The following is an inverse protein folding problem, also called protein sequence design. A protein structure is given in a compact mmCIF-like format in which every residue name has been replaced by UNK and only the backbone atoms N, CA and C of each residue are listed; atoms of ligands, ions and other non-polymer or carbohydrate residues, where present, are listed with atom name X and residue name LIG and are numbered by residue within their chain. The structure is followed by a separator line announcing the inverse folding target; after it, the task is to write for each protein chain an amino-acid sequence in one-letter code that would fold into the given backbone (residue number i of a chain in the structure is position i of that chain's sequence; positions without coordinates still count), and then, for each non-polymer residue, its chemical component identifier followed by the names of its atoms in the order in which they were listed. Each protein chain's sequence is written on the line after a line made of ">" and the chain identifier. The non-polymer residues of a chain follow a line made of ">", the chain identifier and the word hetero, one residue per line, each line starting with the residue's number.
data_IF_293286825892
#
_entry.id   IF_293286825892
#
_cell.length_a   1.000
_cell.length_b   1.000
_cell.length_c   1.000
_cell.angle_alpha   90.00
_cell.angle_beta   90.00
_cell.angle_gamma   90.00
#
_symmetry.space_group_name_H-M   'P 1'
#
loop_
_entity.id
_entity.type
_entity.pdbx_description
1 polymer ?
#
# COMPACT_ATOMS: atom_id res chain seq x y z
N UNK A 1 -0.28 4.47 -9.29
CA UNK A 1 0.99 3.52 -9.30
C UNK A 1 0.64 2.80 -9.45
N UNK A 2 -0.14 1.86 -8.99
CA UNK A 2 -0.15 -0.08 -8.82
C UNK A 2 -0.05 0.01 -10.66
N UNK A 3 -1.19 0.53 -11.45
CA UNK A 3 -0.82 0.72 -12.65
C UNK A 3 -0.35 1.19 -13.51
N UNK A 4 0.70 2.00 -13.09
CA UNK A 4 1.89 2.60 -13.50
C UNK A 4 3.20 1.17 -13.53
N UNK A 5 3.02 0.67 -12.24
CA UNK A 5 3.97 0.07 -12.24
C UNK A 5 3.70 -1.51 -13.14
N UNK A 6 2.46 -2.36 -13.49
CA UNK A 6 1.90 -3.07 -14.31
C UNK A 6 2.47 -2.42 -16.06
N UNK A 7 2.99 -1.34 -16.51
CA UNK A 7 2.94 -1.09 -17.12
C UNK A 7 4.47 -0.78 -17.43
N UNK A 8 5.32 -0.48 -16.40
CA UNK A 8 6.82 -0.52 -16.66
C UNK A 8 7.18 -2.17 -16.80
N UNK A 9 6.35 -2.96 -15.84
CA UNK A 9 6.88 -4.53 -16.00
C UNK A 9 6.30 -5.22 -17.52
N UNK A 10 5.00 -4.37 -18.70
CA UNK A 10 4.87 -4.87 -19.46
C UNK A 10 6.09 -4.55 -20.39
N UNK A 11 6.40 -2.91 -20.27
CA UNK A 11 8.08 -2.61 -20.96
C UNK A 11 9.26 -3.07 -20.80
N UNK A 12 9.04 -3.66 -19.22
CA UNK A 12 10.78 -4.21 -19.11
C UNK A 12 10.66 -6.19 -19.38
N UNK A 13 9.30 -6.86 -19.63
CA UNK A 13 9.64 -7.97 -19.63
C UNK A 13 8.44 -8.44 -21.00
N UNK A 14 8.10 -7.53 -21.86
CA UNK A 14 7.23 -8.00 -23.15
C UNK A 14 5.76 -7.98 -23.06
N UNK A 15 5.25 -8.40 -21.81
CA UNK A 15 4.54 -8.84 -21.22
C UNK A 15 3.51 -8.60 -20.05
N UNK A 16 2.51 -8.49 -19.85
CA UNK A 16 1.98 -8.45 -18.35
C UNK A 16 2.36 -9.70 -17.10
N UNK A 17 2.66 -8.75 -16.03
CA UNK A 17 3.31 -10.20 -14.93
C UNK A 17 1.93 -9.69 -14.30
N UNK A 18 1.33 -10.91 -13.57
CA UNK A 18 0.93 -10.69 -12.04
C UNK A 18 1.81 -9.95 -11.05
N UNK A 19 0.67 -9.33 -9.93
CA UNK A 19 1.27 -8.64 -9.16
C UNK A 19 0.42 -8.91 -7.56
N UNK A 20 1.10 -8.49 -6.71
CA UNK A 20 0.31 -8.43 -5.84
C UNK A 20 0.86 -6.96 -4.70
N UNK A 21 -0.31 -6.59 -4.39
CA UNK A 21 -0.25 -5.13 -3.26
C UNK A 21 -0.70 -5.93 -2.40
N UNK A 22 -0.13 -5.39 -1.06
CA UNK A 22 -0.18 -5.24 0.20
C UNK A 22 -0.38 -4.09 0.74
N UNK A 23 -1.44 -3.95 1.16
CA UNK A 23 -2.21 -2.33 2.01
C UNK A 23 -2.07 -2.52 3.61
N UNK A 24 -1.05 -1.99 4.25
CA UNK A 24 -0.96 -2.06 5.67
C UNK A 24 -2.36 -1.14 6.15
N UNK A 25 -3.27 -1.74 6.98
CA UNK A 25 -4.58 -0.92 8.00
C UNK A 25 -4.35 -1.15 9.55
N UNK A 26 -4.85 -0.39 9.97
CA UNK A 26 -5.36 -0.18 11.52
C UNK A 26 -6.02 -1.12 11.99
N UNK A 27 -5.90 -2.17 12.27
CA UNK A 27 -6.82 -2.83 13.28
C UNK A 27 -8.15 -2.47 14.17
N UNK A 28 -7.35 -1.45 15.12
CA UNK A 28 -8.49 -0.41 15.97
C UNK A 28 -9.24 -0.25 15.39
N UNK A 29 -10.55 -0.27 16.06
CA UNK A 29 -12.00 -0.13 16.03
C UNK A 29 -12.58 -0.71 14.87
N UNK A 30 -12.15 -1.80 14.43
CA UNK A 30 -12.19 -3.01 13.29
C UNK A 30 -12.71 -4.06 13.82
N UNK A 31 -12.21 -4.63 14.80
CA UNK A 31 -12.31 -6.03 15.18
C UNK A 31 -13.77 -5.71 16.71
N UNK A 32 -13.95 -6.85 16.95
CA UNK A 32 -15.09 -7.12 17.84
C UNK A 32 -14.21 -6.84 18.85
N UNK A 33 -12.80 -6.95 19.59
CA UNK A 33 -13.08 -7.29 20.81
C UNK A 33 -12.45 -5.71 21.08
N UNK A 34 -12.57 -5.60 22.24
CA UNK A 34 -12.50 -4.01 22.84
C UNK A 34 -10.75 -3.46 22.77
N UNK A 35 -10.19 -2.79 22.15
CA UNK A 35 -9.22 -2.01 22.39
C UNK A 35 -9.02 -1.06 22.75
N UNK A 36 -8.48 -0.88 23.75
CA UNK A 36 -8.07 0.86 24.41
C UNK A 36 -7.36 1.76 23.57
N UNK A 37 -8.32 3.09 23.51
CA UNK A 37 -8.02 4.54 22.80
C UNK A 37 -6.28 4.66 22.84
N UNK A 38 -5.78 4.03 23.93
CA UNK A 38 -4.46 4.73 24.22
C UNK A 38 -3.21 3.26 24.04
N UNK A 39 -3.49 2.29 23.61
CA UNK A 39 -2.77 1.41 23.51
C UNK A 39 -2.14 2.00 22.28
N UNK A 40 -0.77 1.56 22.70
CA UNK A 40 0.13 2.28 21.94
C UNK A 40 1.00 0.75 21.62
N UNK A 41 1.97 1.03 20.24
CA UNK A 41 2.48 -0.35 19.32
C UNK A 41 1.49 -0.60 18.01
N UNK A 42 2.34 -1.70 17.62
CA UNK A 42 1.93 -2.07 15.82
C UNK A 42 0.65 -2.53 15.97
N UNK A 43 -0.92 -2.36 15.60
CA UNK A 43 -2.12 -3.45 15.93
C UNK A 43 -2.64 -3.41 14.43
N UNK A 44 -1.69 -3.91 12.97
CA UNK A 44 -2.07 -3.75 12.13
C UNK A 44 -2.00 -5.06 11.52
N UNK A 45 -2.93 -5.49 10.32
CA UNK A 45 -2.90 -6.86 9.53
C UNK A 45 -3.21 -6.24 8.10
N UNK A 46 -2.93 -6.54 7.01
CA UNK A 46 -2.71 -6.22 5.55
C UNK A 46 -3.62 -6.26 4.71
N UNK A 47 -4.12 -5.83 4.36
CA UNK A 47 -5.33 -5.25 2.84
C UNK A 47 -4.60 -6.12 1.99
N UNK A 48 -5.00 -7.09 1.27
CA UNK A 48 -4.36 -7.81 0.07
C UNK A 48 -5.34 -7.45 -1.44
N UNK A 49 -4.93 -7.12 -2.22
CA UNK A 49 -4.72 -7.14 -3.79
C UNK A 49 -3.65 -7.97 -5.08
N UNK A 50 -4.79 -8.26 -5.60
CA UNK A 50 -3.86 -9.39 -6.75
C UNK A 50 -4.73 -8.49 -8.20
N UNK A 51 -3.44 -8.71 -9.25
CA UNK A 51 -3.81 -8.57 -10.38
C UNK A 51 -2.79 -9.71 -10.80
N UNK A 52 -3.78 -10.66 -12.08
CA UNK A 52 -3.24 -11.64 -12.69
C UNK A 52 -3.16 -11.13 -14.31
N UNK A 53 -2.44 -11.45 -14.97
CA UNK A 53 -1.87 -11.25 -16.22
C UNK A 53 -3.13 -12.00 -17.22
N UNK A 54 -3.42 -13.14 -16.69
CA UNK A 54 -4.55 -13.51 -17.74
C UNK A 54 -5.78 -12.85 -18.35
N UNK A 55 -6.29 -11.66 -17.77
CA UNK A 55 -6.83 -10.91 -18.22
C UNK A 55 -6.81 -10.37 -19.34
N UNK A 56 -6.54 -10.49 -20.76
CA UNK A 56 -6.71 -10.41 -21.83
C UNK A 56 -5.45 -9.33 -22.57
N UNK A 57 -4.45 -9.92 -22.83
CA UNK A 57 -3.13 -9.42 -23.50
C UNK A 57 -3.71 -8.45 -24.41
N UNK A 58 -4.68 -8.03 -24.95
CA UNK A 58 -5.31 -7.11 -26.02
C UNK A 58 -6.29 -6.13 -24.91
N UNK A 59 -6.77 -6.33 -23.71
CA UNK A 59 -7.91 -5.15 -22.77
C UNK A 59 -6.43 -3.99 -22.39
N UNK A 60 -7.20 -2.82 -22.88
CA UNK A 60 -6.41 -1.73 -22.36
C UNK A 60 -6.13 -2.07 -20.61
N UNK A 61 -5.35 -1.77 -19.88
CA UNK A 61 -4.94 -1.96 -18.54
C UNK A 61 -5.75 -0.68 -17.99
N UNK A 62 -7.07 -0.46 -17.78
CA UNK A 62 -7.43 1.07 -17.16
C UNK A 62 -7.66 1.12 -15.74
N UNK A 63 -7.30 2.63 -15.13
CA UNK A 63 -7.42 2.54 -13.21
C UNK A 63 -8.43 2.04 -12.39
N UNK A 64 -9.16 2.61 -13.10
CA UNK A 64 -11.00 1.39 -12.43
C UNK A 64 -10.61 0.32 -12.03
N UNK A 65 -10.25 -0.66 -13.04
CA UNK A 65 -9.67 -2.10 -12.25
C UNK A 65 -8.97 -2.07 -11.28
N UNK A 66 -7.94 -1.47 -11.32
CA UNK A 66 -6.73 -1.66 -10.12
C UNK A 66 -7.71 -0.45 -8.58
N UNK A 67 -8.43 0.29 -8.94
CA UNK A 67 -9.14 0.94 -7.63
C UNK A 67 -10.21 0.04 -6.99
N UNK A 68 -10.91 -0.74 -7.89
CA UNK A 68 -11.71 -2.05 -7.59
C UNK A 68 -11.16 -3.00 -6.42
N UNK A 69 -9.92 -3.58 -7.14
CA UNK A 69 -9.14 -4.30 -6.79
C UNK A 69 -8.56 -4.06 -5.29
N UNK A 70 -7.89 -2.91 -5.35
CA UNK A 70 -7.56 -2.29 -3.60
C UNK A 70 -9.01 -2.15 -2.96
N UNK A 71 -10.20 -1.70 -3.64
CA UNK A 71 -11.06 -1.16 -2.46
C UNK A 71 -11.76 -2.77 -2.08
N UNK A 72 -11.77 -3.96 -2.98
CA UNK A 72 -12.30 -5.10 -2.65
C UNK A 72 -11.41 -5.78 -1.22
N UNK A 73 -9.81 -5.85 -1.98
CA UNK A 73 -8.99 -5.94 -0.86
C UNK A 73 -9.45 -5.44 0.51
N UNK A 74 -9.47 -3.91 0.71
CA UNK A 74 -9.64 -3.45 2.08
C UNK A 74 -11.02 -3.65 2.97
N UNK A 75 -11.79 -3.92 1.63
CA UNK A 75 -13.41 -4.57 2.20
C UNK A 75 -13.86 -6.14 2.32
N UNK A 76 -13.29 -6.92 2.09
CA UNK A 76 -12.84 -7.64 2.66
C UNK A 76 -12.01 -8.08 3.49
N UNK A 77 -10.94 -6.94 3.98
CA UNK A 77 -10.26 -7.36 5.39
C UNK A 77 -10.82 -6.67 6.63
N UNK A 78 -11.51 -5.60 6.03
CA UNK A 78 -12.67 -5.20 7.70
C UNK A 78 -13.65 -5.68 7.45
N UNK A 79 -14.15 -6.73 6.32
CA UNK A 79 -15.40 -7.70 7.22
C UNK A 79 -14.84 -8.48 7.29
N UNK A 80 -13.93 -9.44 7.22
CA UNK A 80 -12.83 -10.33 8.09
C UNK A 80 -12.17 -10.18 9.39
N UNK A 81 -11.99 -8.61 9.41
CA UNK A 81 -11.30 -8.36 10.79
C UNK A 81 -12.46 -8.16 12.00
N UNK A 82 -13.73 -7.64 11.06
CA UNK A 82 -14.65 -7.63 12.63
C UNK A 82 -15.10 -8.73 12.82
N UNK A 83 -15.09 -10.07 12.16
CA UNK A 83 -15.15 -11.39 12.79
C UNK A 83 -14.27 -11.52 13.72
N UNK A 84 -13.14 -11.38 14.16
CA UNK A 84 -12.11 -11.65 15.41
C UNK A 84 -12.63 -10.72 16.75
N UNK A 85 -12.85 -11.72 17.41
CA UNK A 85 -13.02 -12.01 18.69
C UNK A 85 -12.45 -12.59 19.99
N UNK A 86 -11.44 -12.93 19.64
CA UNK A 86 -10.75 -14.00 20.75
C UNK A 86 -9.22 -12.93 20.36
N UNK A 87 -8.42 -13.57 21.38
CA UNK A 87 -6.41 -13.21 20.60
C UNK A 87 -5.96 -14.48 20.04
N UNK A 88 -7.08 -15.79 19.96
CA UNK A 88 -7.15 -16.46 19.65
C UNK A 88 -7.36 -16.90 17.81
N UNK A 89 -8.14 -15.88 17.60
CA UNK A 89 -8.73 -15.56 16.45
C UNK A 89 -7.90 -14.55 15.51
N UNK A 90 -7.27 -13.34 16.14
CA UNK A 90 -6.65 -12.50 15.99
C UNK A 90 -5.18 -13.14 15.86
N UNK A 91 -4.70 -14.33 16.42
CA UNK A 91 -3.58 -14.68 16.10
C UNK A 91 -3.26 -15.65 14.89
N UNK A 92 -4.59 -16.13 14.96
CA UNK A 92 -4.61 -17.16 13.38
C UNK A 92 -5.23 -15.83 12.03
N UNK A 93 -5.69 -14.75 12.28
CA UNK A 93 -6.15 -14.16 10.74
C UNK A 93 -4.39 -13.64 10.77
N UNK A 94 -3.64 -12.73 11.63
CA UNK A 94 -2.38 -12.20 11.08
C UNK A 94 -1.33 -13.35 10.77
N UNK A 95 -1.35 -14.53 11.32
CA UNK A 95 -0.79 -15.83 10.76
C UNK A 95 -0.49 -16.02 9.21
N UNK A 96 -2.35 -16.35 8.95
CA UNK A 96 -2.75 -16.82 7.82
C UNK A 96 -1.92 -15.39 6.96
N UNK A 97 -2.39 -14.48 7.29
CA UNK A 97 -2.13 -13.41 6.29
C UNK A 97 -0.48 -12.89 5.86
N UNK A 98 0.30 -13.42 6.69
CA UNK A 98 1.65 -13.18 7.19
C UNK A 98 2.59 -14.28 6.00
N UNK A 99 1.67 -15.62 6.54
CA UNK A 99 2.17 -16.58 5.20
C UNK A 99 2.07 -16.56 4.06
N UNK A 100 0.29 -15.84 3.49
CA UNK A 100 0.26 -16.16 2.40
C UNK A 100 1.13 -14.75 1.61
N UNK A 101 1.67 -13.65 2.20
CA UNK A 101 2.45 -12.55 1.83
C UNK A 101 3.73 -12.83 1.56
N UNK A 102 4.28 -13.79 2.69
CA UNK A 102 5.21 -14.53 2.57
C UNK A 102 5.76 -15.31 1.25
N UNK A 103 4.17 -15.95 0.85
CA UNK A 103 4.61 -16.88 -0.18
C UNK A 103 4.60 -16.07 -1.57
N UNK A 104 4.01 -15.26 -1.55
CA UNK A 104 3.55 -14.01 -2.59
C UNK A 104 4.94 -13.67 -2.69
N UNK A 105 5.84 -13.11 -1.83
CA UNK A 105 6.66 -12.16 -1.97
C UNK A 105 8.21 -13.09 -2.46
N UNK A 106 8.77 -14.42 -2.38
CA UNK A 106 8.90 -15.42 -2.65
C UNK A 106 8.60 -15.68 -4.21
N UNK A 107 7.59 -15.24 -5.15
CA UNK A 107 6.96 -15.44 -6.45
C UNK A 107 8.20 -14.78 -6.79
N UNK A 108 8.98 -15.15 -7.82
CA UNK A 108 10.03 -14.90 -9.54
C UNK A 108 8.88 -14.46 -10.09
N UNK A 109 7.74 -14.87 -10.53
CA UNK A 109 6.42 -14.61 -11.84
C UNK A 109 5.87 -13.37 -11.52
N UNK A 110 5.65 -13.52 -10.34
CA UNK A 110 4.73 -11.94 -9.93
C UNK A 110 5.97 -11.15 -9.30
N UNK A 111 4.57 -9.69 -9.10
CA UNK A 111 5.78 -8.66 -8.87
C UNK A 111 5.01 -8.03 -7.23
N UNK A 112 5.78 -7.51 -5.95
CA UNK A 112 5.13 -7.53 -5.02
C UNK A 112 5.31 -6.24 -4.27
N UNK A 113 4.25 -5.50 -3.92
CA UNK A 113 4.03 -4.28 -4.09
C UNK A 113 3.81 -4.09 -2.59
N UNK A 114 4.25 -3.24 -1.81
CA UNK A 114 4.22 -2.81 -0.41
C UNK A 114 3.75 -1.00 -0.43
N UNK A 115 2.95 -0.65 0.11
CA UNK A 115 1.56 0.57 0.07
C UNK A 115 1.38 0.66 1.53
N UNK A 116 1.78 1.55 1.98
CA UNK A 116 1.41 2.02 3.54
C UNK A 116 1.43 3.55 3.79
N UNK A 117 -0.07 4.02 4.21
CA UNK A 117 -0.90 5.15 4.76
C UNK A 117 -0.46 5.69 5.73
N UNK A 118 0.23 6.79 5.81
CA UNK A 118 -0.19 7.70 7.04
C UNK A 118 -0.98 8.90 6.90
N UNK A 119 -1.59 9.01 5.99
CA UNK A 119 -2.21 9.83 5.82
C UNK A 119 -3.16 10.23 6.91
N UNK A 120 -3.90 11.21 7.53
CA UNK A 120 -5.18 11.22 8.54
C UNK A 120 -3.99 11.00 9.96
N UNK A 121 -2.68 10.90 9.98
CA UNK A 121 -2.24 10.62 11.61
C UNK A 121 -2.07 12.52 11.79
N UNK A 122 -2.23 12.71 13.17
CA UNK A 122 -1.76 13.88 13.35
C UNK A 122 -0.75 14.72 13.11
N UNK A 123 0.60 14.24 12.35
CA UNK A 123 1.58 14.29 12.63
C UNK A 123 2.14 15.86 12.55
N UNK A 124 1.61 16.60 11.57
CA UNK A 124 1.64 18.23 11.65
C UNK A 124 0.69 18.94 12.59
N UNK A 125 0.22 18.15 13.74
CA UNK A 125 -0.56 18.73 15.35
C UNK A 125 0.31 18.68 16.58
N UNK A 126 1.28 17.64 15.92
CA UNK A 126 1.97 17.85 17.28
C UNK A 126 2.79 18.71 17.90
N UNK A 127 2.75 19.18 18.57
CA UNK A 127 3.57 20.01 19.47
C UNK A 127 4.28 20.26 20.55
N UNK A 128 5.56 20.32 21.00
CA UNK A 128 6.06 19.66 22.11
C UNK A 128 6.77 20.92 23.22
N UNK A 129 6.18 22.35 22.62
CA UNK A 129 6.49 23.63 23.20
C UNK A 129 7.42 24.25 22.64
N UNK A 130 7.27 23.85 21.05
CA UNK A 130 8.66 24.68 20.29
C UNK A 130 7.74 24.70 18.84
N UNK A 131 6.54 24.97 18.67
CA UNK A 131 5.38 24.91 17.57
C UNK A 131 5.81 23.37 16.57
N UNK A 132 4.12 23.44 15.69
CA UNK A 132 4.09 22.50 14.72
C UNK A 132 5.76 21.96 14.11
N UNK A 133 5.62 20.82 13.52
CA UNK A 133 6.67 20.40 12.63
C UNK A 133 6.86 21.09 11.24
N UNK A 134 7.64 21.70 10.63
CA UNK A 134 7.79 22.35 9.49
C UNK A 134 7.56 21.31 8.25
N UNK A 135 7.57 19.98 8.42
CA UNK A 135 7.77 19.08 7.57
C UNK A 135 7.95 17.66 8.18
N UNK A 136 7.46 16.58 7.82
CA UNK A 136 8.00 15.25 8.10
C UNK A 136 7.42 13.73 7.08
N UNK A 137 8.91 13.11 7.02
CA UNK A 137 9.08 12.04 6.33
C UNK A 137 9.07 10.88 6.59
N UNK A 138 9.16 9.90 6.15
CA UNK A 138 9.54 8.63 5.37
C UNK A 138 10.87 8.17 5.70
N UNK A 139 11.65 7.85 6.54
CA UNK A 139 13.08 6.63 6.09
C UNK A 139 12.39 5.45 5.19
N UNK A 140 13.42 5.70 4.20
CA UNK A 140 13.05 5.20 2.79
C UNK A 140 14.14 3.83 3.09
N UNK A 141 13.43 2.38 2.89
CA UNK A 141 14.32 1.31 3.12
C UNK A 141 14.94 1.06 1.88
N UNK A 142 15.83 1.03 1.17
CA UNK A 142 16.42 0.75 0.06
C UNK A 142 16.35 -1.14 -0.10
N UNK A 143 16.11 -1.05 -1.68
CA UNK A 143 15.81 -2.83 -1.97
C UNK A 143 14.63 -3.50 -1.86
N UNK A 144 13.36 -2.77 -1.55
CA UNK A 144 12.00 -3.60 -1.45
C UNK A 144 10.99 -2.33 -2.76
N UNK A 145 10.15 -2.40 -3.02
CA UNK A 145 9.34 -1.67 -3.73
C UNK A 145 8.35 -1.44 -2.83
N UNK A 146 8.24 -0.24 -2.47
CA UNK A 146 7.83 0.47 -1.05
C UNK A 146 7.47 1.68 -1.19
N UNK A 147 5.65 2.01 -0.68
CA UNK A 147 4.99 3.52 -1.01
C UNK A 147 4.50 3.85 0.00
N UNK A 148 5.28 5.08 0.94
CA UNK A 148 4.61 5.36 1.63
C UNK A 148 3.70 6.84 1.26
N UNK A 149 2.53 6.79 2.08
CA UNK A 149 1.89 8.06 1.25
C UNK A 149 1.21 8.84 2.87
N UNK A 150 1.59 10.01 2.39
CA UNK A 150 1.17 11.05 3.59
C UNK A 150 0.60 12.13 3.19
N UNK A 151 0.18 12.94 4.40
CA UNK A 151 -0.63 14.24 3.70
C UNK A 151 0.14 15.83 4.10
N UNK A 152 0.25 16.06 2.66
CA UNK A 152 0.67 17.74 3.15
C UNK A 152 0.55 18.54 4.23
N UNK A 153 1.21 19.36 4.54
CA UNK A 153 1.22 20.27 5.43
C UNK A 153 -0.31 20.97 5.34
N UNK A 154 -0.51 21.69 4.59
CA UNK A 154 -1.74 22.54 4.59
C UNK A 154 -2.80 21.56 3.74
N UNK A 155 -2.84 19.84 4.05
CA UNK A 155 -3.78 19.15 3.88
C UNK A 155 -4.35 19.01 2.48
N UNK A 156 -4.04 20.02 1.78
CA UNK A 156 -4.85 19.65 0.50
C UNK A 156 -4.21 18.57 -0.38
N UNK A 157 -3.09 18.11 -0.24
CA UNK A 157 -2.58 17.10 -1.22
C UNK A 157 -2.28 15.72 -0.39
N UNK A 158 -1.40 14.79 -1.20
CA UNK A 158 -0.87 13.80 -0.58
C UNK A 158 0.87 13.61 -0.98
N UNK A 159 1.31 13.47 -0.33
CA UNK A 159 2.78 13.61 -0.71
C UNK A 159 3.29 11.75 -0.97
N UNK A 160 3.78 11.28 -1.65
CA UNK A 160 4.20 9.85 -2.06
C UNK A 160 5.25 9.44 -1.96
N UNK A 161 6.04 8.89 -1.04
CA UNK A 161 7.36 8.58 -1.12
C UNK A 161 7.46 6.65 -1.67
N UNK A 162 8.08 6.58 -2.99
CA UNK A 162 8.42 6.08 -3.36
C UNK A 162 9.77 4.82 -3.59
N UNK A 163 9.87 3.97 -3.50
CA UNK A 163 11.36 3.09 -3.06
C UNK A 163 11.22 2.05 -4.23
N UNK A 164 11.92 1.95 -5.21
CA UNK A 164 11.94 0.81 -6.50
C UNK A 164 13.03 0.57 -7.06
N UNK A 165 13.43 -0.72 -7.45
CA UNK A 165 14.82 -1.15 -8.47
C UNK A 165 14.93 0.44 -9.33
N UNK A 166 16.16 0.44 -9.23
CA UNK A 166 17.01 1.81 -10.05
C UNK A 166 15.92 1.65 -11.23
N UNK A 167 16.13 1.03 -12.02
CA UNK A 167 15.81 0.30 -13.55
C UNK A 167 13.84 0.55 -13.79
N UNK A 168 13.30 0.00 -12.36
CA UNK A 168 11.84 0.44 -12.34
C UNK A 168 11.55 1.59 -12.00
N UNK A 169 12.77 2.41 -11.12
CA UNK A 169 12.12 4.26 -11.31
C UNK A 169 12.39 4.87 -11.84
N UNK A 170 13.45 4.41 -13.09
CA UNK A 170 13.49 5.36 -14.31
C UNK A 170 12.32 5.24 -15.47
N UNK A 171 12.09 4.28 -15.18
CA UNK A 171 10.86 3.95 -16.34
C UNK A 171 9.66 4.46 -15.47
N UNK A 172 9.39 4.73 -14.31
CA UNK A 172 7.86 5.30 -13.31
C UNK A 172 8.09 6.15 -13.33
N UNK A 173 8.96 6.86 -13.67
CA UNK A 173 8.76 8.70 -13.34
C UNK A 173 8.81 9.14 -14.82
N UNK A 174 9.09 8.10 -15.99
CA UNK A 174 8.83 8.93 -17.31
C UNK A 174 7.21 8.21 -17.72
N UNK A 175 6.17 7.46 -16.89
CA UNK A 175 5.62 7.02 -17.19
C UNK A 175 4.18 8.17 -17.33
N UNK A 176 3.68 8.05 -18.78
CA UNK A 176 2.57 9.33 -19.10
C UNK A 176 1.32 9.87 -17.86
N UNK A 177 1.10 8.78 -17.22
CA UNK A 177 0.08 8.89 -15.87
C UNK A 177 0.86 9.58 -14.89
N UNK A 178 1.79 8.98 -14.17
CA UNK A 178 2.86 9.40 -13.12
C UNK A 178 2.89 11.13 -13.63
N UNK A 179 3.47 11.20 -14.75
CA UNK A 179 3.74 13.03 -15.20
C UNK A 179 2.67 13.92 -15.12
N UNK A 180 1.59 12.97 -15.19
CA UNK A 180 0.25 13.77 -15.11
C UNK A 180 -0.23 14.19 -13.79
N UNK A 181 0.26 13.83 -12.92
CA UNK A 181 -0.54 14.04 -11.52
C UNK A 181 0.82 14.28 -10.55
N UNK A 182 1.81 14.18 -10.83
CA UNK A 182 2.98 14.88 -10.02
C UNK A 182 3.15 16.15 -10.43
N UNK A 183 3.39 17.17 -9.55
CA UNK A 183 4.12 18.37 -9.12
C UNK A 183 5.38 18.31 -9.44
N UNK A 184 5.79 18.69 -10.43
CA UNK A 184 7.55 19.42 -10.52
C UNK A 184 7.60 20.08 -9.05
N UNK A 185 8.33 19.98 -7.98
CA UNK A 185 9.12 20.71 -6.83
C UNK A 185 10.85 20.67 -7.53
#
# INVERSE_FOLDING_TARGET
>A
MWKALTMVARAKHGRLRPSFLVHSFNLRGKIAMPVPDNSFGNFTNPALARFTADEDENKKVELDHFVDRVHDGIRKRVTDSAKISSDDDLFSSVVSTKTEMIEEFHRSDADFYMFNSWCRMPVYEVDFGWGKPGWFSAVVVPGHNMFHFMDTKDGDGIEAWVSLEEDDMLLFQENPDIKAFTGQE
#
